data_IF_427170504640
#
_entry.id   IF_427170504640
#
_cell.length_a   1.000
_cell.length_b   1.000
_cell.length_c   1.000
_cell.angle_alpha   90.00
_cell.angle_beta   90.00
_cell.angle_gamma   90.00
#
_symmetry.space_group_name_H-M   'P 1'
#
loop_
_entity.id
_entity.type
_entity.pdbx_description
1 polymer ?
#
# COMPACT_ATOMS: atom_id res chain seq x y z
N UNK A 1 6.09 11.45 -1.04
CA UNK A 1 5.96 12.26 -1.84
C UNK A 1 7.30 12.32 -1.99
N UNK A 2 8.17 11.64 -3.16
CA UNK A 2 9.39 11.99 -3.36
C UNK A 2 9.67 11.72 -4.44
N UNK A 3 11.73 12.11 -5.01
CA UNK A 3 11.92 11.62 -6.16
C UNK A 3 12.44 10.92 -6.39
N UNK A 4 12.54 10.34 -7.87
CA UNK A 4 13.40 9.00 -8.22
C UNK A 4 13.47 8.97 -9.85
N UNK A 5 14.62 9.00 -10.35
CA UNK A 5 14.86 8.97 -11.82
C UNK A 5 14.91 10.21 -12.07
N UNK A 6 14.84 10.91 -11.42
CA UNK A 6 14.36 12.65 -11.66
C UNK A 6 13.31 13.35 -11.61
N UNK A 7 12.23 12.10 -11.71
CA UNK A 7 11.10 12.59 -11.61
C UNK A 7 10.07 12.30 -10.26
N UNK A 8 9.25 13.02 -9.67
CA UNK A 8 8.46 13.13 -8.46
C UNK A 8 7.24 12.43 -9.09
N UNK A 9 7.33 11.45 -7.72
CA UNK A 9 6.91 10.18 -7.32
C UNK A 9 5.19 10.69 -6.29
N UNK A 10 4.62 10.25 -6.54
CA UNK A 10 3.32 10.09 -5.60
C UNK A 10 3.18 9.13 -5.05
N UNK A 11 3.31 7.92 -4.47
CA UNK A 11 2.28 6.90 -4.04
C UNK A 11 1.88 6.10 -2.65
N UNK A 12 0.67 6.07 -2.56
CA UNK A 12 -0.17 6.01 -1.69
C UNK A 12 0.53 4.00 -1.06
N UNK A 13 0.80 4.17 -0.05
CA UNK A 13 0.43 2.14 0.66
C UNK A 13 -0.28 2.11 2.27
N UNK A 14 -0.47 0.97 1.70
CA UNK A 14 -1.63 0.87 3.35
C UNK A 14 -0.07 -0.22 3.80
N UNK A 15 -0.49 0.58 5.37
CA UNK A 15 0.42 -0.47 6.26
C UNK A 15 -0.24 -1.06 6.91
N UNK A 16 -0.58 -2.57 6.86
CA UNK A 16 -0.89 -3.71 7.97
C UNK A 16 0.13 -4.35 9.35
N UNK A 17 -0.30 -3.97 10.74
CA UNK A 17 0.82 -3.88 11.61
C UNK A 17 0.20 -4.71 12.76
N UNK A 18 0.49 -5.63 12.99
CA UNK A 18 0.52 -6.75 13.88
C UNK A 18 -0.24 -6.26 15.80
N UNK A 19 0.48 -5.96 16.18
CA UNK A 19 0.00 -4.79 17.33
C UNK A 19 0.32 -3.59 17.47
N UNK A 20 -0.80 -2.71 18.18
CA UNK A 20 0.23 -1.44 18.62
C UNK A 20 1.25 -0.90 19.02
N UNK A 21 1.88 -1.65 19.56
CA UNK A 21 3.70 -1.85 20.02
C UNK A 21 4.48 -1.78 18.50
N UNK A 22 4.25 -2.63 17.49
CA UNK A 22 4.77 -2.58 16.45
C UNK A 22 4.41 -1.37 15.69
N UNK A 23 3.01 -0.62 16.01
CA UNK A 23 2.91 0.66 15.54
C UNK A 23 3.51 1.64 15.78
N UNK A 24 4.10 2.04 17.68
CA UNK A 24 4.80 3.06 17.96
C UNK A 24 6.03 3.06 17.33
N UNK A 25 6.70 1.52 17.52
CA UNK A 25 8.10 1.60 16.61
C UNK A 25 7.87 1.81 15.00
N UNK A 26 7.07 1.96 14.42
CA UNK A 26 6.77 2.23 12.61
C UNK A 26 6.26 3.88 13.04
N UNK A 27 6.14 4.58 14.17
CA UNK A 27 6.02 6.03 13.97
C UNK A 27 7.13 6.00 14.66
N UNK A 28 8.18 5.89 15.32
CA UNK A 28 9.62 6.24 15.95
C UNK A 28 10.30 6.27 14.82
N UNK A 29 10.51 5.21 13.49
CA UNK A 29 11.49 5.51 12.55
C UNK A 29 10.65 6.25 11.54
N UNK A 30 9.23 6.37 11.15
CA UNK A 30 8.99 7.48 10.15
C UNK A 30 8.42 9.01 10.57
N UNK A 31 8.89 9.02 11.96
CA UNK A 31 8.87 10.37 12.05
C UNK A 31 10.07 10.73 11.60
N UNK A 32 10.80 10.55 11.58
CA UNK A 32 11.88 11.27 11.13
C UNK A 32 12.45 11.69 9.43
N UNK A 33 11.03 11.10 8.69
CA UNK A 33 10.61 11.28 7.26
C UNK A 33 9.32 12.07 7.04
N UNK A 34 8.74 12.64 8.23
CA UNK A 34 7.81 13.75 8.08
C UNK A 34 7.42 13.77 9.46
N UNK A 35 6.15 14.81 8.95
CA UNK A 35 5.47 14.94 10.45
C UNK A 35 3.95 14.20 10.46
N UNK A 36 3.79 13.03 11.31
CA UNK A 36 3.21 12.05 11.26
C UNK A 36 1.58 12.72 12.42
N UNK A 37 2.04 14.14 12.97
CA UNK A 37 0.93 14.59 13.77
C UNK A 37 0.36 16.09 13.06
N UNK A 38 0.34 15.94 11.45
CA UNK A 38 -0.22 16.86 10.75
C UNK A 38 -1.79 16.41 9.96
N UNK A 39 -1.68 15.34 9.38
CA UNK A 39 -2.27 14.64 8.67
C UNK A 39 -3.03 13.05 9.31
N UNK A 40 -3.95 12.92 9.09
CA UNK A 40 -4.02 10.85 9.26
C UNK A 40 -3.82 10.00 8.03
N UNK A 41 -3.19 10.71 6.77
CA UNK A 41 -2.16 10.35 6.06
C UNK A 41 -0.95 11.24 5.64
N UNK A 42 -0.06 11.02 6.73
CA UNK A 42 1.80 11.81 6.31
C UNK A 42 1.84 11.80 5.41
N UNK A 43 2.57 12.69 4.39
CA UNK A 43 3.36 12.51 3.82
C UNK A 43 4.98 12.67 3.87
N UNK A 44 5.37 11.38 3.56
CA UNK A 44 6.89 11.14 3.72
C UNK A 44 7.87 11.17 2.89
N UNK A 45 8.63 11.88 3.37
CA UNK A 45 10.41 12.14 2.21
C UNK A 45 11.05 10.73 2.26
N UNK A 46 10.48 9.66 1.88
CA UNK A 46 10.70 8.28 1.66
C UNK A 46 10.62 8.03 0.36
N UNK A 47 11.55 7.34 -0.19
CA UNK A 47 11.01 6.32 -1.80
C UNK A 47 10.49 5.17 -1.12
N UNK A 48 9.33 4.57 -1.84
CA UNK A 48 9.04 3.37 -2.22
C UNK A 48 9.62 2.19 -1.37
N UNK A 49 10.66 2.29 -2.12
CA UNK A 49 11.61 0.84 -1.59
C UNK A 49 11.91 0.94 -0.38
N UNK A 50 12.67 2.06 0.15
CA UNK A 50 13.42 2.49 1.48
C UNK A 50 12.12 2.31 2.57
N UNK A 51 10.64 2.87 2.23
CA UNK A 51 9.39 2.67 3.32
C UNK A 51 9.09 1.27 3.34
N UNK A 52 9.57 0.16 2.50
CA UNK A 52 9.51 -1.32 2.45
C UNK A 52 10.05 -1.75 3.55
N UNK A 53 11.56 -1.28 3.28
CA UNK A 53 12.57 -1.50 3.87
C UNK A 53 12.64 -1.20 5.48
N UNK A 54 12.55 0.04 6.05
CA UNK A 54 12.37 0.79 7.50
C UNK A 54 11.23 0.23 7.88
N UNK A 55 9.75 0.03 7.35
CA UNK A 55 9.01 -0.71 8.23
C UNK A 55 9.11 -2.36 8.33
N UNK A 56 10.01 -2.76 7.63
CA UNK A 56 10.01 -4.32 8.05
C UNK A 56 11.23 -4.45 8.49
N UNK A 57 11.72 -3.44 8.81
CA UNK A 57 13.06 -4.00 9.45
C UNK A 57 12.79 -3.70 11.23
N UNK A 58 11.31 -2.96 11.39
CA UNK A 58 10.69 -2.88 12.81
C UNK A 58 10.01 -4.07 13.06
N UNK A 59 9.32 -5.06 12.19
CA UNK A 59 8.47 -6.67 12.53
C UNK A 59 8.67 -6.95 11.12
N UNK A 60 9.12 -7.75 10.75
CA UNK A 60 8.80 -8.97 9.76
C UNK A 60 7.07 -9.29 8.66
N UNK A 61 6.71 -9.28 9.85
CA UNK A 61 5.47 -8.92 9.93
C UNK A 61 4.64 -8.16 9.35
N UNK A 62 4.93 -6.98 9.43
CA UNK A 62 4.14 -5.92 8.81
C UNK A 62 4.19 -5.71 6.72
N UNK A 63 3.02 -5.85 6.56
CA UNK A 63 2.44 -5.75 5.05
C UNK A 63 2.10 -4.58 4.79
N UNK A 64 3.28 -4.80 3.41
CA UNK A 64 3.27 -3.42 2.26
C UNK A 64 1.85 -3.53 1.23
N UNK A 65 1.13 -2.58 1.25
CA UNK A 65 -0.04 -2.82 0.02
C UNK A 65 0.01 -1.52 -0.61
N UNK A 66 0.86 -1.51 -1.67
CA UNK A 66 0.21 -0.44 -2.86
C UNK A 66 -1.29 -0.16 -3.13
N UNK A 67 -1.26 0.84 -2.83
CA UNK A 67 -3.08 1.32 -2.82
C UNK A 67 -3.59 1.45 -4.27
N UNK A 68 -4.44 1.52 -4.34
CA UNK A 68 -5.44 1.93 -5.32
C UNK A 68 -4.71 1.96 -6.46
N UNK A 69 -3.80 0.90 -7.23
CA UNK A 69 -3.01 1.00 -8.20
C UNK A 69 -2.66 1.51 -9.55
N UNK A 70 -4.40 1.53 -10.30
CA UNK A 70 -4.79 2.32 -10.62
C UNK A 70 -5.01 3.75 -11.18
N UNK A 71 -5.38 4.56 -10.02
CA UNK A 71 -6.05 5.44 -9.72
C UNK A 71 -4.71 6.49 -10.57
N UNK A 72 -5.22 7.78 -11.52
CA UNK A 72 -4.69 8.38 -11.98
C UNK A 72 -3.21 9.54 -11.21
N UNK A 73 -3.55 9.78 -9.44
CA UNK A 73 -3.15 10.12 -9.40
C UNK A 73 -2.60 8.96 -7.70
N UNK A 74 -1.18 9.79 -7.50
CA UNK A 74 -0.84 9.19 -5.85
C UNK A 74 -0.46 7.54 -5.80
N UNK A 75 -0.86 6.85 -7.35
CA UNK A 75 -0.78 5.38 -7.35
C UNK A 75 0.34 4.91 -8.24
N UNK A 76 0.07 3.71 -7.68
CA UNK A 76 1.74 2.57 -8.16
C UNK A 76 1.77 2.90 -10.10
N UNK A 77 0.71 2.90 -10.71
CA UNK A 77 0.78 2.66 -11.92
C UNK A 77 0.19 4.00 -12.75
N UNK A 78 -0.31 4.81 -11.70
CA UNK A 78 -1.31 5.88 -12.02
C UNK A 78 -0.35 7.12 -13.40
N UNK A 79 -1.04 7.52 -14.32
CA UNK A 79 -0.72 8.15 -15.64
C UNK A 79 -0.40 9.40 -15.17
N UNK A 80 0.20 9.60 -14.02
CA UNK A 80 0.25 11.16 -13.69
C UNK A 80 1.58 10.98 -13.21
N UNK A 81 2.27 10.16 -11.90
CA UNK A 81 3.32 10.31 -10.97
C UNK A 81 3.70 8.68 -10.77
N UNK A 82 2.75 7.96 -11.26
CA UNK A 82 3.27 6.34 -11.21
C UNK A 82 4.82 5.80 -11.84
N UNK A 83 4.92 4.50 -12.00
CA UNK A 83 5.67 3.84 -12.33
C UNK A 83 5.39 2.88 -13.57
N UNK A 84 5.51 2.05 -14.33
CA UNK A 84 5.58 1.04 -15.60
C UNK A 84 5.60 -0.10 -14.87
N UNK A 85 6.15 -0.49 -14.11
CA UNK A 85 6.69 -1.78 -13.26
C UNK A 85 6.73 -1.96 -11.77
N UNK A 86 5.88 -2.92 -10.98
CA UNK A 86 6.28 -2.70 -9.36
C UNK A 86 7.73 -2.69 -9.58
N UNK A 87 8.73 -3.59 -10.32
CA UNK A 87 10.15 -3.27 -9.89
C UNK A 87 10.60 -2.10 -10.26
N UNK A 88 10.39 -1.43 -11.47
CA UNK A 88 10.98 -0.15 -10.72
C UNK A 88 10.55 0.87 -9.57
N UNK A 89 9.00 0.33 -9.27
CA UNK A 89 9.25 1.23 -7.91
C UNK A 89 9.17 0.72 -6.87
N UNK A 90 9.88 -0.49 -6.86
CA UNK A 90 10.13 -0.93 -4.88
C UNK A 90 11.35 -2.04 -5.57
N UNK A 91 12.37 -1.98 -6.65
CA UNK A 91 13.52 -2.54 -6.78
C UNK A 91 13.48 -4.09 -6.13
N UNK A 92 14.70 -4.17 -5.16
CA UNK A 92 14.61 -5.53 -4.74
C UNK A 92 14.07 -5.50 -3.38
N UNK A 93 13.11 -4.57 -2.66
CA UNK A 93 12.01 -4.61 -2.15
C UNK A 93 10.83 -5.23 -2.76
N UNK A 94 10.65 -5.70 -3.87
CA UNK A 94 9.44 -6.13 -4.56
C UNK A 94 9.30 -7.29 -4.24
N UNK A 95 10.02 -7.99 -4.01
CA UNK A 95 10.16 -9.68 -2.62
C UNK A 95 9.04 -9.28 -1.85
N UNK A 96 8.80 -8.29 -1.10
CA UNK A 96 7.95 -8.39 0.05
C UNK A 96 6.85 -7.38 0.10
N UNK A 97 6.42 -7.25 -1.30
CA UNK A 97 4.84 -7.15 -1.62
C UNK A 97 4.37 -8.52 -2.01
N UNK A 98 3.22 -8.69 -1.25
CA UNK A 98 2.43 -9.84 -1.49
C UNK A 98 1.09 -9.96 -1.82
N UNK A 99 0.26 -8.45 -1.49
CA UNK A 99 -0.61 -7.99 -2.08
C UNK A 99 -0.47 -6.26 -3.29
N UNK A 100 -1.65 -6.44 -3.53
CA UNK A 100 -2.22 -4.91 -4.37
C UNK A 100 -3.50 -4.29 -4.28
N UNK A 101 -3.70 -3.92 -3.55
CA UNK A 101 -5.29 -2.89 -4.05
C UNK A 101 -5.62 -2.59 -5.19
N UNK A 102 -6.52 -3.04 -5.69
CA UNK A 102 -7.14 -2.88 -7.54
C UNK A 102 -7.76 -1.01 -7.19
N UNK A 103 -8.03 -0.37 -6.49
CA UNK A 103 -9.02 0.54 -6.09
C UNK A 103 -10.03 0.93 -6.98
N UNK A 104 -11.05 2.25 -6.89
CA UNK A 104 -11.78 2.44 -8.03
C UNK A 104 -11.83 2.80 -9.21
N UNK A 105 -10.93 2.28 -9.63
CA UNK A 105 -10.23 2.52 -11.28
C UNK A 105 -10.24 1.18 -11.63
N UNK A 106 -9.96 0.28 -11.54
CA UNK A 106 -9.34 -0.86 -12.22
C UNK A 106 -10.98 -2.24 -11.52
N UNK A 107 -10.78 -3.10 -12.29
CA UNK A 107 -11.19 -4.58 -11.67
C UNK A 107 -10.61 -5.91 -12.03
N UNK A 108 -10.70 -6.51 -11.01
CA UNK A 108 -9.78 -8.20 -11.32
C UNK A 108 -9.28 -8.37 -12.45
N UNK A 109 -10.27 -8.46 -13.41
CA UNK A 109 -9.94 -8.67 -14.64
C UNK A 109 -9.12 -7.98 -15.76
N UNK A 110 -9.41 -6.68 -15.20
CA UNK A 110 -7.98 -5.58 -16.00
C UNK A 110 -6.95 -5.71 -15.21
N UNK A 111 -6.85 -5.99 -14.10
CA UNK A 111 -5.52 -6.53 -13.39
C UNK A 111 -4.59 -7.87 -14.17
N UNK A 112 -5.24 -8.95 -14.21
CA UNK A 112 -4.78 -10.03 -14.16
C UNK A 112 -4.42 -10.30 -16.40
N UNK A 113 -4.31 -8.99 -16.80
CA UNK A 113 -4.02 -8.86 -17.69
C UNK A 113 -2.29 -8.34 -17.79
N UNK A 114 -1.65 -8.53 -16.60
CA UNK A 114 -1.04 -7.79 -16.12
C UNK A 114 0.67 -8.97 -15.60
N UNK A 115 1.11 -9.70 -16.33
CA UNK A 115 1.48 -10.89 -15.98
C UNK A 115 2.42 -10.74 -14.77
N UNK A 116 2.85 -9.32 -14.43
CA UNK A 116 3.93 -8.84 -13.30
C UNK A 116 3.04 -9.59 -12.10
N UNK A 117 1.22 -8.97 -12.09
CA UNK A 117 0.86 -8.94 -11.14
C UNK A 117 0.41 -10.45 -10.54
N UNK A 118 0.55 -11.53 -11.05
CA UNK A 118 0.03 -12.94 -11.23
C UNK A 118 0.52 -13.30 -9.91
N UNK A 119 1.79 -12.90 -8.99
CA UNK A 119 1.93 -13.66 -7.66
C UNK A 119 1.89 -12.93 -6.73
N UNK A 120 0.70 -11.52 -6.93
CA UNK A 120 0.33 -11.18 -6.15
C UNK A 120 -0.85 -11.06 -5.64
N UNK A 121 -1.67 -11.66 -4.55
CA UNK A 121 -2.85 -11.34 -4.18
C UNK A 121 -3.51 -10.45 -4.09
N UNK A 122 -4.70 -10.33 -4.95
CA UNK A 122 -5.63 -9.03 -5.33
C UNK A 122 -6.09 -8.99 -4.18
N UNK A 123 -6.77 -7.58 -3.62
CA UNK A 123 -7.36 -7.19 -2.77
C UNK A 123 -7.98 -5.34 -3.16
N UNK A 124 -9.36 -5.35 -2.29
CA UNK A 124 -10.18 -4.52 -2.14
C UNK A 124 -10.67 -3.81 -1.64
N UNK A 125 -10.54 -2.23 -1.33
CA UNK A 125 -10.71 -1.69 -0.59
C UNK A 125 -11.65 -0.45 -0.77
N UNK A 126 -12.45 0.09 0.30
CA UNK A 126 -13.48 1.30 -0.54
C UNK A 126 -12.95 2.76 -0.41
N UNK A 127 -11.32 2.74 0.42
CA UNK A 127 -10.87 3.89 0.86
C UNK A 127 -11.83 5.35 0.95
N UNK A 128 -12.97 4.76 2.04
CA UNK A 128 -14.27 5.25 2.83
C UNK A 128 -13.64 6.68 3.37
N UNK A 129 -14.06 7.69 2.74
CA UNK A 129 -13.95 9.31 3.43
C UNK A 129 -15.45 9.82 4.01
N UNK A 130 -16.59 8.97 4.14
CA UNK A 130 -17.56 9.04 4.76
C UNK A 130 -18.55 7.73 5.55
N UNK A 131 -18.98 7.66 6.34
CA UNK A 131 -19.24 6.96 7.28
C UNK A 131 -20.96 5.97 6.23
N UNK A 132 -21.35 6.68 5.32
CA UNK A 132 -22.21 6.32 4.74
C UNK A 132 -22.14 5.15 3.62
N UNK A 133 -23.46 3.76 4.14
CA UNK A 133 -23.44 2.58 2.72
C UNK A 133 -22.89 2.13 1.77
N UNK A 134 -23.05 3.59 1.27
CA UNK A 134 -22.96 3.58 -0.49
C UNK A 134 -21.00 4.36 -0.88
N UNK A 135 -20.75 4.69 0.66
CA UNK A 135 -19.29 4.61 0.65
C UNK A 135 -18.45 3.72 1.61
N UNK A 136 -18.62 3.19 2.85
CA UNK A 136 -17.92 2.50 3.43
C UNK A 136 -18.32 0.98 2.93
N UNK A 137 -17.12 0.24 2.70
CA UNK A 137 -17.85 -0.93 1.98
C UNK A 137 -17.76 -1.31 0.39
N UNK A 138 -17.99 -0.02 -0.38
CA UNK A 138 -18.28 -0.04 -1.68
C UNK A 138 -17.49 -0.57 -2.86
N UNK A 139 -16.23 -1.25 -1.89
CA UNK A 139 -14.95 -2.26 -2.61
C UNK A 139 -14.85 -3.08 -1.12
N UNK A 140 -14.94 -4.57 -1.24
CA UNK A 140 -14.45 -5.29 0.05
C UNK A 140 -13.74 -6.66 -0.50
N UNK A 141 -12.60 -7.09 0.10
CA UNK A 141 -12.20 -8.16 0.31
C UNK A 141 -12.69 -9.12 0.89
N UNK A 142 -13.61 -10.69 0.34
CA UNK A 142 -14.23 -11.57 0.90
C UNK A 142 -12.49 -12.47 1.57
N UNK A 143 -12.85 -12.42 2.97
CA UNK A 143 -12.36 -13.53 3.22
C UNK A 143 -12.66 -14.99 3.83
N UNK A 144 -12.44 -16.19 3.26
CA UNK A 144 -12.80 -17.35 4.17
C UNK A 144 -11.72 -17.91 5.26
N UNK A 145 -11.85 -17.34 6.46
CA UNK A 145 -11.13 -17.79 7.70
C UNK A 145 -11.38 -18.65 8.48
N UNK A 146 -10.95 -19.66 9.40
CA UNK A 146 -11.38 -20.59 10.06
C UNK A 146 -11.67 -19.30 12.07
N UNK A 147 -10.63 -18.62 12.37
CA UNK A 147 -10.17 -17.81 13.10
C UNK A 147 -10.27 -16.59 13.17
N UNK A 148 -10.83 -15.15 12.90
CA UNK A 148 -10.47 -13.62 13.11
C UNK A 148 -9.68 -13.48 13.24
N UNK A 149 -8.12 -13.44 13.49
CA UNK A 149 -7.10 -12.66 13.35
C UNK A 149 -6.26 -12.12 12.56
N UNK A 150 -5.05 -11.32 13.23
CA UNK A 150 -4.21 -10.63 12.19
C UNK A 150 -3.49 -11.93 11.29
N UNK A 151 -3.45 -13.13 11.92
CA UNK A 151 -2.18 -14.36 11.44
C UNK A 151 -3.06 -14.96 10.50
N UNK A 152 -4.59 -14.78 10.59
CA UNK A 152 -5.82 -15.65 9.82
C UNK A 152 -5.66 -14.70 8.15
N UNK A 153 -5.82 -13.68 8.15
CA UNK A 153 -5.75 -12.76 7.06
C UNK A 153 -4.82 -12.28 6.72
N UNK A 154 -3.54 -12.75 6.84
CA UNK A 154 -2.08 -12.55 6.47
C UNK A 154 -1.68 -14.23 5.76
#
# INVERSE_FOLDING_TARGET
VYRQEGETRKIHHLLLAPTFEIVEQINEVLQEHGNLSEDGRPTLDLTSPTLVETVRDVSDQVEVIPCHIWTPWFSLFGSRSGFDSLDACYRDQSKHIHAYETGLSSDPPMNWRVSELDRLTTVSFSDAHSPWPFRIGREATVLNLEDLSYDAIL
#
